data_IF_452100125129
#
_entry.id   IF_452100125129
#
_cell.length_a   1.000
_cell.length_b   1.000
_cell.length_c   1.000
_cell.angle_alpha   90.00
_cell.angle_beta   90.00
_cell.angle_gamma   90.00
#
_symmetry.space_group_name_H-M   'P 1'
#
loop_
_entity.id
_entity.type
_entity.pdbx_description
1 polymer ?
#
# COMPACT_ATOMS: atom_id res chain seq x y z
N UNK A 1 8.36 18.07 -16.68
CA UNK A 1 7.34 17.88 -15.04
C UNK A 1 6.53 19.06 -14.67
N UNK A 2 5.76 19.01 -14.24
CA UNK A 2 4.92 20.05 -14.08
C UNK A 2 5.25 20.94 -12.86
N UNK A 3 4.80 22.30 -12.73
CA UNK A 3 5.15 23.10 -11.25
C UNK A 3 4.70 22.73 -10.82
N UNK A 4 4.72 23.67 -9.22
CA UNK A 4 4.46 23.29 -7.75
C UNK A 4 3.06 23.25 -7.80
N UNK A 5 2.31 24.82 -8.33
CA UNK A 5 0.91 24.72 -8.27
C UNK A 5 0.28 24.15 -8.91
N UNK A 6 0.64 23.62 -9.88
CA UNK A 6 -0.28 22.79 -11.14
C UNK A 6 -0.36 21.24 -10.25
N UNK A 7 0.83 20.95 -9.51
CA UNK A 7 1.04 19.14 -9.07
C UNK A 7 0.07 19.01 -7.64
N UNK A 8 0.35 20.36 -6.91
CA UNK A 8 -0.65 20.76 -5.67
C UNK A 8 -2.33 20.62 -6.19
N UNK A 9 -2.57 21.53 -7.03
CA UNK A 9 -4.19 21.51 -7.62
C UNK A 9 -4.67 19.84 -8.15
N UNK A 10 -3.75 19.55 -8.86
CA UNK A 10 -3.75 17.59 -9.42
C UNK A 10 -3.98 16.81 -7.88
N UNK A 11 -3.27 16.67 -7.16
CA UNK A 11 -3.56 16.12 -5.72
C UNK A 11 -4.91 16.05 -5.13
N UNK A 12 -5.08 14.94 -4.84
CA UNK A 12 -6.18 14.59 -3.69
C UNK A 12 -5.69 15.31 -2.29
N UNK A 13 -7.56 15.68 -1.80
CA UNK A 13 -7.17 16.60 -1.06
C UNK A 13 -8.28 15.51 0.38
N UNK A 14 -8.46 14.10 0.33
CA UNK A 14 -9.21 13.67 0.92
C UNK A 14 -8.00 12.67 1.50
N UNK A 15 -8.34 12.06 3.03
CA UNK A 15 -7.88 11.03 3.21
C UNK A 15 -8.14 9.96 1.98
N UNK A 16 -7.13 9.15 1.88
CA UNK A 16 -6.71 7.72 1.49
C UNK A 16 -7.30 6.88 0.94
N UNK A 17 -8.52 6.40 0.27
CA UNK A 17 -9.62 5.49 0.05
C UNK A 17 -8.46 3.96 0.87
N UNK A 18 -7.68 3.82 0.46
CA UNK A 18 -6.46 2.76 1.22
C UNK A 18 -6.12 2.80 2.68
N UNK A 19 -5.93 4.15 3.10
CA UNK A 19 -5.52 4.40 4.54
C UNK A 19 -6.96 4.44 5.34
N UNK A 20 -8.26 4.19 4.38
CA UNK A 20 -9.97 3.45 5.39
C UNK A 20 -9.79 2.03 5.33
N UNK A 21 -9.34 1.89 4.04
CA UNK A 21 -9.90 0.31 4.07
C UNK A 21 -8.81 -0.28 4.61
N UNK A 22 -7.75 -0.07 4.53
CA UNK A 22 -6.58 -0.50 5.74
C UNK A 22 -7.24 -0.47 7.51
N UNK A 23 -7.62 0.38 7.75
CA UNK A 23 -8.15 0.67 9.02
C UNK A 23 -9.55 -0.54 9.51
N UNK A 24 -10.30 -0.68 8.15
CA UNK A 24 -11.39 -1.31 8.49
C UNK A 24 -10.89 -2.84 8.56
N UNK A 25 -10.21 -3.32 7.12
CA UNK A 25 -9.42 -4.46 7.40
C UNK A 25 -8.65 -4.66 8.62
N UNK A 26 -8.21 -3.76 9.38
CA UNK A 26 -7.32 -4.36 10.64
C UNK A 26 -8.17 -4.75 11.68
N UNK A 27 -9.57 -4.30 12.00
CA UNK A 27 -10.76 -5.22 12.59
C UNK A 27 -11.72 -6.12 12.21
N UNK A 28 -11.93 -6.35 10.77
CA UNK A 28 -12.75 -7.10 10.16
C UNK A 28 -11.81 -8.29 9.09
N UNK A 29 -10.41 -8.02 9.24
CA UNK A 29 -9.78 -9.40 8.02
C UNK A 29 -8.56 -10.13 9.43
N UNK A 30 -8.54 -11.24 9.06
CA UNK A 30 -7.72 -12.03 9.51
C UNK A 30 -6.42 -12.15 9.00
N UNK A 31 -6.39 -12.11 7.51
CA UNK A 31 -5.39 -12.25 6.49
C UNK A 31 -4.78 -10.77 6.18
N UNK A 32 -4.76 -9.38 6.38
CA UNK A 32 -4.27 -8.26 6.97
C UNK A 32 -3.38 -8.37 7.88
N UNK A 33 -2.12 -7.91 7.69
CA UNK A 33 -1.29 -7.47 9.27
C UNK A 33 -1.88 -6.25 9.72
N UNK A 34 -1.76 -6.20 10.83
CA UNK A 34 -2.92 -5.13 11.84
C UNK A 34 -1.68 -3.96 11.42
N UNK A 35 -2.43 -2.69 11.32
CA UNK A 35 -2.02 -1.81 11.37
C UNK A 35 -1.91 -1.17 12.61
N UNK A 36 -0.74 -0.95 12.96
CA UNK A 36 -0.16 -0.37 14.81
C UNK A 36 -0.25 1.06 14.75
N UNK A 37 -0.12 1.88 13.53
CA UNK A 37 -0.11 3.00 13.33
C UNK A 37 -0.50 3.81 12.10
N UNK A 38 -0.30 5.19 11.98
CA UNK A 38 -0.38 5.89 11.03
C UNK A 38 -0.18 7.26 11.14
N UNK A 39 0.41 8.27 10.77
CA UNK A 39 0.54 9.59 10.53
C UNK A 39 0.35 10.32 9.25
N UNK A 40 -0.11 11.63 9.07
CA UNK A 40 -0.46 11.45 8.30
C UNK A 40 0.27 13.44 8.01
N UNK A 41 1.10 13.66 7.18
CA UNK A 41 1.94 14.86 7.11
C UNK A 41 1.74 15.96 6.03
N UNK A 42 1.33 17.02 5.99
CA UNK A 42 1.95 17.97 4.68
C UNK A 42 3.17 18.21 4.56
N UNK A 43 3.13 17.96 3.34
CA UNK A 43 4.79 18.17 2.08
C UNK A 43 4.62 19.47 2.04
N UNK A 44 5.82 20.09 2.82
CA UNK A 44 6.28 21.26 2.07
C UNK A 44 6.44 22.05 1.19
N UNK A 45 6.70 22.95 0.73
CA UNK A 45 6.71 23.73 -0.21
C UNK A 45 8.12 23.95 -1.08
N UNK A 46 8.78 22.57 -0.74
CA UNK A 46 10.06 22.12 -1.89
C UNK A 46 9.47 20.49 -1.73
N UNK A 47 8.37 19.85 -1.40
CA UNK A 47 7.75 18.63 -1.68
C UNK A 47 7.91 18.04 -3.05
N UNK A 48 7.53 16.96 -3.28
CA UNK A 48 7.14 16.87 -4.87
C UNK A 48 5.32 17.22 -4.89
N UNK A 49 4.35 17.36 -4.18
CA UNK A 49 3.21 17.75 -4.19
C UNK A 49 3.01 18.29 -2.79
N UNK A 50 3.64 19.99 -2.62
CA UNK A 50 3.51 20.70 -2.14
C UNK A 50 1.84 21.29 -1.70
N UNK A 51 2.16 21.02 -0.16
CA UNK A 51 0.67 21.51 0.84
C UNK A 51 -0.05 19.84 0.38
N UNK A 52 -0.06 18.67 0.13
CA UNK A 52 -0.67 17.70 0.43
C UNK A 52 -0.16 16.79 1.21
N UNK A 53 -0.70 15.73 1.34
CA UNK A 53 -0.49 14.38 2.39
C UNK A 53 0.41 13.55 2.07
N UNK A 54 1.51 13.33 2.75
CA UNK A 54 1.99 11.95 2.70
C UNK A 54 1.15 11.07 4.17
N UNK A 55 0.98 10.07 3.40
CA UNK A 55 0.61 8.76 4.56
C UNK A 55 1.99 8.08 5.00
N UNK A 56 2.07 8.19 6.46
CA UNK A 56 3.45 6.73 6.86
C UNK A 56 2.36 6.23 7.79
N UNK A 57 2.56 4.35 7.32
CA UNK A 57 2.16 3.22 8.09
C UNK A 57 3.04 2.60 8.56
N UNK A 58 2.81 1.96 9.90
CA UNK A 58 3.14 1.36 10.67
C UNK A 58 2.28 -0.11 10.96
N UNK A 59 3.04 -1.18 10.71
CA UNK A 59 1.95 -2.46 10.22
C UNK A 59 3.08 -3.73 10.70
N UNK A 60 2.31 -5.02 11.14
CA UNK A 60 2.76 -5.72 11.67
C UNK A 60 3.68 -6.34 10.40
N UNK A 61 4.93 -7.27 11.57
CA UNK A 61 5.28 -7.72 10.57
C UNK A 61 4.82 -9.20 10.69
N UNK A 62 4.37 -9.87 9.58
CA UNK A 62 4.14 -11.33 9.46
C UNK A 62 4.88 -12.06 9.24
N UNK A 63 5.39 -13.23 9.71
CA UNK A 63 5.62 -14.25 9.24
C UNK A 63 5.92 -15.07 7.64
N UNK A 64 6.31 -14.71 6.92
CA UNK A 64 6.65 -15.24 5.31
C UNK A 64 7.61 -14.77 4.36
N UNK A 65 7.47 -15.48 3.36
CA UNK A 65 8.04 -15.04 1.89
C UNK A 65 7.56 -13.82 1.08
N UNK A 66 7.86 -12.66 1.49
CA UNK A 66 7.52 -11.31 0.86
C UNK A 66 7.72 -12.10 -0.95
N UNK A 67 6.29 -11.30 -1.48
CA UNK A 67 6.44 -12.32 -2.92
C UNK A 67 7.34 -11.13 -3.73
N UNK A 68 7.88 -9.71 -3.34
CA UNK A 68 9.18 -8.75 -3.92
C UNK A 68 10.31 -9.18 -2.94
N UNK A 69 11.29 -8.92 -3.94
CA UNK A 69 12.82 -8.71 -2.31
C UNK A 69 12.77 -6.77 -2.60
N UNK A 70 13.54 -6.19 -2.10
CA UNK A 70 14.04 -4.82 -1.99
C UNK A 70 14.66 -4.16 -2.92
N UNK A 71 14.54 -4.84 -4.22
CA UNK A 71 15.52 -4.48 -5.37
C UNK A 71 14.30 -5.01 -6.77
N UNK A 72 13.30 -5.36 -6.52
CA UNK A 72 12.25 -5.64 -7.55
C UNK A 72 11.20 -6.93 -7.38
N UNK A 73 10.70 -7.47 -8.18
CA UNK A 73 9.68 -8.26 -8.33
C UNK A 73 9.62 -9.64 -8.40
N UNK A 74 10.80 -10.24 -7.66
CA UNK A 74 11.61 -11.43 -8.15
C UNK A 74 11.16 -12.76 -7.82
N UNK A 75 10.53 -12.45 -6.17
CA UNK A 75 9.92 -13.85 -5.58
C UNK A 75 8.75 -14.85 -6.57
N UNK A 76 7.68 -13.69 -6.78
CA UNK A 76 6.67 -14.24 -6.98
C UNK A 76 6.56 -14.14 -8.78
N UNK A 77 7.04 -13.26 -9.35
CA UNK A 77 7.01 -12.87 -10.52
C UNK A 77 8.48 -14.06 -11.39
N UNK A 78 9.07 -14.31 -10.83
CA UNK A 78 10.42 -15.62 -11.32
C UNK A 78 9.72 -16.99 -11.28
N UNK A 79 8.05 -17.38 -10.73
CA UNK A 79 7.75 -18.00 -10.90
C UNK A 79 6.75 -18.32 -12.12
N UNK A 80 6.58 -19.35 -12.64
CA UNK A 80 5.90 -20.02 -13.76
C UNK A 80 4.73 -19.78 -13.93
N UNK A 81 3.54 -19.57 -15.21
CA UNK A 81 2.18 -19.17 -14.94
C UNK A 81 1.22 -20.13 -13.69
N UNK A 82 1.79 -21.54 -14.05
CA UNK A 82 0.86 -22.58 -13.26
C UNK A 82 1.24 -21.95 -11.74
N UNK A 83 2.28 -21.94 -11.30
CA UNK A 83 2.14 -21.73 -9.54
C UNK A 83 2.12 -20.42 -9.32
N UNK A 84 1.98 -18.92 -10.39
CA UNK A 84 1.48 -17.87 -10.22
C UNK A 84 0.01 -17.94 -10.06
N UNK A 85 -0.93 -18.76 -10.67
CA UNK A 85 -2.37 -18.92 -10.74
C UNK A 85 -2.54 -19.57 -9.73
N UNK A 86 -1.87 -20.85 -9.25
CA UNK A 86 -2.73 -21.69 -7.79
C UNK A 86 -2.22 -21.07 -6.93
N UNK A 87 -1.42 -19.68 -6.67
CA UNK A 87 -1.17 -18.76 -5.62
C UNK A 87 -2.14 -17.86 -5.57
N UNK A 88 -3.00 -17.32 -6.90
CA UNK A 88 -3.97 -16.76 -6.69
C UNK A 88 -5.11 -17.21 -6.93
N UNK A 89 -5.12 -18.42 -6.82
CA UNK A 89 -6.46 -19.18 -6.75
C UNK A 89 -6.67 -19.60 -5.44
N UNK A 90 -5.42 -19.83 -4.30
CA UNK A 90 -5.45 -19.88 -2.68
C UNK A 90 -6.29 -18.15 -2.22
N UNK A 91 -5.40 -17.90 -2.93
CA UNK A 91 -6.13 -15.82 -2.36
C UNK A 91 -7.64 -15.83 -2.32
N UNK A 92 -8.15 -16.38 -3.51
CA UNK A 92 -9.45 -16.08 -3.57
C UNK A 92 -10.24 -16.85 -2.89
N UNK A 93 -9.88 -18.55 -2.63
CA UNK A 93 -10.00 -18.94 -1.79
C UNK A 93 -10.38 -18.75 -0.14
N UNK A 94 -9.70 -17.99 0.26
CA UNK A 94 -9.42 -18.08 1.55
C UNK A 94 -9.96 -16.25 1.66
N UNK A 95 -10.53 -15.51 0.85
CA UNK A 95 -11.33 -14.08 0.88
C UNK A 95 -13.12 -15.03 0.68
N UNK A 96 -13.50 -15.84 0.46
CA UNK A 96 -15.08 -16.62 0.54
C UNK A 96 -15.26 -17.32 1.59
#
# INVERSE_FOLDING_TARGET
>A
MDDAQTRASQAMKRTPQELIAYQDLTWNSSNTPKLLGYKTTAQDNLGLVPGRFAVWLVWEIVPGRSPGNKNGPDAFWALDDGERDGIRASFVETFT
#
